data_IF_460890753726
#
_entry.id   IF_460890753726
#
_cell.length_a   1.000
_cell.length_b   1.000
_cell.length_c   1.000
_cell.angle_alpha   90.00
_cell.angle_beta   90.00
_cell.angle_gamma   90.00
#
_symmetry.space_group_name_H-M   'P 1'
#
loop_
_entity.id
_entity.type
_entity.pdbx_description
1 polymer ?
#
# COMPACT_ATOMS: atom_id res chain seq x y z
N UNK A 1 13.52 5.25 -14.44
CA UNK A 1 13.06 6.26 -13.58
C UNK A 1 12.80 5.65 -12.43
N UNK A 2 12.85 5.90 -11.36
CA UNK A 2 12.05 4.97 -9.90
C UNK A 2 10.96 6.23 -9.44
N UNK A 3 9.70 6.11 -9.16
CA UNK A 3 8.91 7.57 -9.07
C UNK A 3 9.07 7.34 -7.24
N UNK A 4 8.82 8.28 -6.49
CA UNK A 4 8.45 8.72 -5.54
C UNK A 4 6.94 7.91 -4.58
N UNK A 5 7.78 7.33 -3.59
CA UNK A 5 5.96 6.82 -3.08
C UNK A 5 6.03 7.97 -1.37
N UNK A 6 4.69 7.95 -1.63
CA UNK A 6 4.57 8.73 0.02
C UNK A 6 3.26 7.84 0.42
N UNK A 7 3.01 8.19 1.83
CA UNK A 7 2.11 7.67 2.86
C UNK A 7 0.80 8.36 2.33
N UNK A 8 -0.07 7.87 2.60
CA UNK A 8 -1.46 8.42 2.53
C UNK A 8 -1.66 9.41 3.54
N UNK A 9 -1.23 9.39 4.89
CA UNK A 9 -1.30 10.04 5.83
C UNK A 9 -0.40 9.11 7.31
N UNK A 10 -0.52 10.05 8.24
CA UNK A 10 0.70 9.93 9.26
C UNK A 10 -0.13 8.36 9.86
N UNK A 11 -1.35 8.34 9.92
CA UNK A 11 -1.64 7.11 10.40
C UNK A 11 -0.74 5.91 9.77
N UNK A 12 -0.93 6.03 8.73
CA UNK A 12 -0.73 4.90 8.08
C UNK A 12 1.04 4.73 7.87
N UNK A 13 1.83 6.01 7.76
CA UNK A 13 3.15 5.71 8.02
C UNK A 13 3.70 5.47 9.32
N UNK A 14 2.92 5.56 10.26
CA UNK A 14 3.27 5.16 12.04
C UNK A 14 3.10 3.79 12.36
N UNK A 15 1.99 3.04 11.47
CA UNK A 15 1.99 1.56 11.22
C UNK A 15 2.40 1.08 10.45
N UNK A 16 3.33 1.50 9.77
CA UNK A 16 4.15 0.61 8.51
C UNK A 16 5.88 0.58 9.52
N UNK A 17 5.81 1.62 10.41
CA UNK A 17 7.48 1.95 10.85
C UNK A 17 6.96 1.00 12.25
N UNK A 18 5.82 0.73 12.98
CA UNK A 18 6.02 -0.16 13.97
C UNK A 18 5.63 -1.28 13.54
N UNK A 19 4.84 -1.55 12.44
CA UNK A 19 5.44 -3.37 11.90
C UNK A 19 6.97 -3.40 11.48
N UNK A 20 7.47 -2.66 11.37
CA UNK A 20 9.06 -2.69 10.81
C UNK A 20 9.68 -2.86 12.50
N UNK A 21 9.33 -2.41 13.31
CA UNK A 21 10.25 -2.16 14.89
C UNK A 21 9.85 -3.36 15.55
N UNK A 22 8.70 -4.43 15.20
CA UNK A 22 7.77 -5.36 15.63
C UNK A 22 8.95 -6.56 15.99
N UNK A 23 8.82 -7.01 17.42
CA UNK A 23 9.62 -8.33 17.68
C UNK A 23 8.90 -9.46 16.84
N UNK A 24 7.46 -9.57 16.40
CA UNK A 24 6.96 -10.84 16.14
C UNK A 24 7.85 -10.93 14.50
N UNK A 25 7.93 -12.26 14.65
CA UNK A 25 8.66 -12.99 13.16
C UNK A 25 7.84 -12.92 12.04
N UNK A 26 6.43 -12.64 12.43
CA UNK A 26 5.43 -12.82 11.57
C UNK A 26 5.15 -10.92 10.78
N UNK A 27 5.11 -9.98 11.96
CA UNK A 27 5.61 -9.09 11.76
C UNK A 27 6.38 -8.54 10.39
N UNK A 28 7.36 -8.81 11.02
CA UNK A 28 8.86 -8.42 10.75
C UNK A 28 8.97 -9.24 8.79
N UNK A 29 8.17 -10.57 8.83
CA UNK A 29 8.32 -11.05 7.71
C UNK A 29 6.97 -10.44 6.39
N UNK A 30 6.15 -9.83 7.10
CA UNK A 30 5.25 -8.77 6.56
C UNK A 30 6.16 -7.50 6.15
N UNK A 31 6.74 -7.03 7.10
CA UNK A 31 7.18 -5.27 6.70
C UNK A 31 8.54 -5.97 5.79
N UNK A 32 9.26 -6.76 5.36
CA UNK A 32 9.88 -7.15 4.42
C UNK A 32 9.55 -7.50 3.10
N UNK A 33 7.90 -7.93 3.57
CA UNK A 33 6.94 -8.13 1.91
C UNK A 33 6.99 -6.57 1.61
N UNK A 34 6.05 -6.14 2.22
CA UNK A 34 5.88 -4.59 2.14
C UNK A 34 6.69 -3.73 1.62
N UNK A 35 7.99 -3.71 2.21
CA UNK A 35 9.32 -3.31 1.72
C UNK A 35 9.47 -3.41 -0.08
N UNK A 36 9.52 -5.13 0.17
CA UNK A 36 9.95 -5.39 -1.52
C UNK A 36 8.35 -5.01 -3.02
N UNK A 37 7.44 -4.64 -1.89
CA UNK A 37 6.67 -4.23 -2.63
C UNK A 37 6.59 -2.94 -3.46
N UNK A 38 6.90 -1.64 -2.30
CA UNK A 38 6.98 -0.42 -2.76
C UNK A 38 8.57 -0.20 -3.58
N UNK A 39 9.29 -1.16 -3.52
CA UNK A 39 10.64 -1.07 -4.42
C UNK A 39 9.62 -1.41 -5.89
N UNK A 40 9.07 -2.26 -6.11
CA UNK A 40 8.41 -2.96 -7.57
C UNK A 40 7.67 -1.89 -7.76
N UNK A 41 6.54 -1.12 -7.00
CA UNK A 41 5.74 0.05 -7.09
C UNK A 41 6.70 1.01 -7.76
N UNK A 42 7.82 1.64 -7.10
CA UNK A 42 8.60 2.59 -7.47
C UNK A 42 9.37 2.34 -9.05
N UNK A 43 9.52 0.57 -9.32
CA UNK A 43 9.80 0.66 -10.29
C UNK A 43 9.15 0.97 -11.36
N UNK A 44 7.45 0.28 -11.17
CA UNK A 44 6.28 0.47 -12.04
C UNK A 44 5.12 0.49 -11.02
N UNK A 45 4.31 2.04 -11.11
CA UNK A 45 3.17 2.52 -10.66
C UNK A 45 1.90 1.16 -10.85
N UNK A 46 2.07 0.81 -11.84
CA UNK A 46 1.03 0.60 -12.39
C UNK A 46 1.32 -1.20 -12.48
N UNK A 47 1.72 -1.60 -11.59
CA UNK A 47 1.98 -3.22 -11.28
C UNK A 47 0.90 -4.04 -11.09
N UNK A 48 0.14 -3.16 -10.38
CA UNK A 48 -1.25 -3.65 -9.46
C UNK A 48 -2.45 -3.92 -10.13
N UNK A 49 -3.43 -4.40 -9.60
CA UNK A 49 -4.96 -4.52 -10.33
C UNK A 49 -5.19 -2.90 -10.40
N UNK A 50 -6.02 -2.28 -11.65
CA UNK A 50 -6.35 -0.70 -10.92
C UNK A 50 -7.96 -1.59 -10.31
N UNK A 51 -8.42 -0.99 -9.50
CA UNK A 51 -9.83 -0.63 -8.68
C UNK A 51 -10.57 -0.46 -9.80
N UNK A 52 -11.81 -0.71 -10.69
CA UNK A 52 -12.75 -0.17 -11.30
C UNK A 52 -13.44 1.00 -10.41
N UNK A 53 -14.04 2.12 -10.72
CA UNK A 53 -13.81 3.28 -10.42
C UNK A 53 -15.18 3.10 -9.72
N UNK A 54 -16.65 2.28 -10.24
CA UNK A 54 -17.64 1.63 -9.29
C UNK A 54 -17.25 1.04 -7.83
N UNK A 55 -16.49 0.32 -7.51
CA UNK A 55 -16.05 -0.32 -6.38
C UNK A 55 -15.25 0.11 -5.54
N UNK A 56 -14.98 1.40 -5.64
CA UNK A 56 -14.04 2.70 -5.02
C UNK A 56 -15.24 3.03 -4.05
N UNK A 57 -14.57 2.80 -2.78
CA UNK A 57 -16.20 3.00 -1.34
C UNK A 57 -15.77 4.27 -1.31
N UNK A 58 -17.50 5.08 -0.66
CA UNK A 58 -17.48 5.95 -0.76
C UNK A 58 -16.69 6.48 0.50
N UNK A 59 -15.98 5.76 1.47
CA UNK A 59 -15.83 6.04 2.81
C UNK A 59 -13.96 6.76 2.50
N UNK A 60 -13.40 5.92 1.03
CA UNK A 60 -11.72 5.97 0.78
C UNK A 60 -12.35 7.65 0.03
N UNK A 61 -13.87 8.08 -0.58
CA UNK A 61 -13.59 9.18 -1.39
C UNK A 61 -13.58 10.12 0.16
N UNK A 62 -14.39 10.12 0.59
CA UNK A 62 -14.61 11.15 1.99
C UNK A 62 -13.09 11.68 2.50
N UNK A 63 -12.37 10.21 2.99
CA UNK A 63 -11.02 10.63 3.40
C UNK A 63 -9.76 10.97 2.57
N UNK A 64 -9.14 10.55 1.48
CA UNK A 64 -8.67 11.28 0.26
C UNK A 64 -9.29 11.78 -0.72
N UNK A 65 -10.09 12.16 -1.06
CA UNK A 65 -11.18 13.05 -1.75
C UNK A 65 -11.47 12.36 -3.09
N UNK A 66 -12.04 12.62 -4.08
CA UNK A 66 -12.15 11.67 -5.40
C UNK A 66 -11.29 11.64 -5.86
N UNK A 67 -11.25 10.02 -5.34
CA UNK A 67 -9.97 9.34 -6.10
C UNK A 67 -10.70 8.54 -7.76
N UNK A 68 -9.65 8.97 -8.22
CA UNK A 68 -10.48 7.77 -10.01
C UNK A 68 -8.82 6.95 -10.44
N UNK A 69 -8.21 6.78 -9.42
CA UNK A 69 -6.45 6.44 -9.93
C UNK A 69 -6.59 5.81 -8.94
N UNK A 70 -7.33 4.53 -8.02
CA UNK A 70 -6.85 3.87 -7.24
C UNK A 70 -6.22 2.12 -7.97
N UNK A 71 -4.79 2.11 -7.15
CA UNK A 71 -4.59 0.45 -7.45
C UNK A 71 -4.60 -0.36 -6.28
N UNK A 72 -4.76 -1.57 -6.23
CA UNK A 72 -4.53 -2.99 -5.28
C UNK A 72 -3.46 -3.20 -6.14
N UNK A 73 -2.23 -3.91 -4.67
CA UNK A 73 -1.40 -4.59 -4.89
C UNK A 73 -1.81 -5.78 -4.24
N UNK A 74 -1.65 -7.17 -4.70
CA UNK A 74 -1.75 -8.58 -4.48
C UNK A 74 -0.48 -8.76 -3.87
N UNK A 75 0.03 -8.48 -2.11
CA UNK A 75 0.68 -9.06 -1.58
C UNK A 75 0.20 -11.08 -2.12
N UNK A 76 1.45 -11.71 -1.16
CA UNK A 76 1.35 -13.25 -0.96
C UNK A 76 0.38 -13.53 0.07
N UNK A 77 0.07 -14.75 0.38
CA UNK A 77 -1.35 -15.16 0.71
C UNK A 77 -2.38 -14.48 1.10
N UNK A 78 -2.69 -13.86 0.12
CA UNK A 78 -4.05 -13.20 0.46
C UNK A 78 -4.41 -12.12 0.46
N UNK A 79 -3.07 -11.46 0.98
CA UNK A 79 -2.77 -10.39 1.84
C UNK A 79 -3.19 -9.01 0.16
N UNK A 80 -3.18 -7.80 0.54
CA UNK A 80 -4.26 -7.00 -0.21
C UNK A 80 -3.75 -5.49 0.32
#
# INVERSE_FOLDING_TARGET
>A
MKCRIYFADEQVREAFLALQASQDPGDRRLAELLVRALDRLAADAFCGIQVPKKLITKEYHKKYGPLKNLWKYNLTRSWR
#
